data_IF_536324776975
#
_entry.id   IF_536324776975
#
_cell.length_a   1.000
_cell.length_b   1.000
_cell.length_c   1.000
_cell.angle_alpha   90.00
_cell.angle_beta   90.00
_cell.angle_gamma   90.00
#
_symmetry.space_group_name_H-M   'P 1'
#
loop_
_entity.id
_entity.type
_entity.pdbx_description
1 polymer ?
#
# COMPACT_ATOMS: atom_id res chain seq x y z
N UNK A 1 -13.47 -28.68 -3.72
CA UNK A 1 -13.49 -27.08 -4.28
C UNK A 1 -12.42 -26.44 -3.95
N UNK A 2 -11.43 -26.24 -3.04
CA UNK A 2 -10.68 -25.81 -2.40
C UNK A 2 -9.55 -25.47 -4.05
N UNK A 3 -9.16 -26.52 -4.58
CA UNK A 3 -8.16 -26.92 -5.17
C UNK A 3 -7.80 -25.42 -6.46
N UNK A 4 -9.05 -25.11 -7.25
CA UNK A 4 -9.48 -23.85 -7.98
C UNK A 4 -8.74 -22.53 -7.14
N UNK A 5 -9.65 -22.47 -6.02
CA UNK A 5 -9.57 -21.40 -5.40
C UNK A 5 -7.93 -20.97 -4.78
N UNK A 6 -7.20 -22.13 -4.33
CA UNK A 6 -5.46 -21.99 -4.66
C UNK A 6 -4.71 -21.39 -5.45
N UNK A 7 -4.88 -22.33 -6.55
CA UNK A 7 -4.49 -21.16 -7.48
C UNK A 7 -4.42 -20.52 -8.44
N UNK A 8 -5.81 -19.91 -8.51
CA UNK A 8 -6.11 -18.61 -8.69
C UNK A 8 -5.61 -17.60 -7.85
N UNK A 9 -5.60 -18.14 -6.38
CA UNK A 9 -4.78 -16.80 -5.65
C UNK A 9 -3.13 -16.72 -5.78
N UNK A 10 -2.67 -17.86 -6.12
CA UNK A 10 -1.24 -18.33 -7.01
C UNK A 10 -1.05 -17.43 -8.23
N UNK A 11 -1.98 -17.36 -8.74
CA UNK A 11 -1.98 -16.65 -9.80
C UNK A 11 -1.61 -15.12 -10.15
N UNK A 12 -2.80 -14.41 -8.55
CA UNK A 12 -3.26 -13.35 -8.59
C UNK A 12 -2.15 -12.57 -7.96
N UNK A 13 -1.13 -13.34 -6.97
CA UNK A 13 -0.07 -13.03 -6.14
C UNK A 13 1.28 -13.05 -7.19
N UNK A 14 1.12 -13.91 -8.17
CA UNK A 14 2.28 -13.66 -9.22
C UNK A 14 2.20 -12.22 -9.88
N UNK A 15 0.92 -11.89 -10.15
CA UNK A 15 0.63 -10.80 -11.07
C UNK A 15 0.66 -10.40 -10.44
N UNK A 16 0.55 -9.76 -9.06
CA UNK A 16 0.73 -8.36 -8.55
C UNK A 16 2.23 -8.06 -8.16
N UNK A 17 2.79 -9.53 -7.71
CA UNK A 17 4.45 -9.44 -7.87
C UNK A 17 5.41 -9.37 -8.77
N UNK A 18 4.57 -9.81 -10.33
CA UNK A 18 5.33 -9.10 -11.33
C UNK A 18 5.29 -7.51 -11.93
N UNK A 19 3.88 -7.10 -11.68
CA UNK A 19 3.49 -5.65 -11.62
C UNK A 19 4.60 -4.74 -10.72
N UNK A 20 4.60 -5.30 -9.56
CA UNK A 20 5.84 -4.79 -8.74
C UNK A 20 7.43 -4.81 -9.03
N UNK A 21 7.35 -5.35 -9.96
CA UNK A 21 8.74 -5.14 -10.48
C UNK A 21 9.07 -4.37 -12.10
N UNK A 22 7.92 -4.52 -12.37
CA UNK A 22 7.54 -3.65 -13.12
C UNK A 22 7.52 -2.13 -13.32
N UNK A 23 8.84 -1.15 -13.59
CA UNK A 23 8.98 0.45 -12.93
C UNK A 23 8.14 1.69 -13.88
N UNK A 24 7.75 0.63 -14.64
CA UNK A 24 6.49 1.55 -15.26
C UNK A 24 4.99 1.96 -14.42
N UNK A 25 5.05 0.63 -13.26
CA UNK A 25 3.63 0.58 -12.68
C UNK A 25 4.15 0.71 -11.73
N UNK A 26 3.08 2.43 -10.90
CA UNK A 26 3.22 3.18 -9.98
C UNK A 26 2.06 2.74 -8.52
N UNK A 27 0.80 2.22 -9.03
CA UNK A 27 0.08 2.30 -8.51
C UNK A 27 -0.81 1.00 -8.93
N UNK A 28 -1.11 -0.71 -7.60
CA UNK A 28 -1.57 -1.56 -8.34
C UNK A 28 -2.85 -1.20 -7.14
N UNK A 29 -4.50 -1.47 -8.16
CA UNK A 29 -5.30 -1.89 -7.49
C UNK A 29 -5.99 -3.44 -7.18
N UNK A 30 -6.46 -3.72 -6.03
CA UNK A 30 -6.53 -4.89 -5.70
C UNK A 30 -8.19 -4.85 -5.18
N UNK A 31 -9.11 -4.73 -6.41
CA UNK A 31 -10.38 -5.11 -5.63
C UNK A 31 -11.72 -5.91 -5.75
N UNK A 32 -12.79 -6.62 -5.05
CA UNK A 32 -13.09 -7.80 -4.99
C UNK A 32 -14.22 -7.41 -3.79
N UNK A 33 -15.55 -8.33 -3.54
CA UNK A 33 -16.10 -8.57 -2.22
C UNK A 33 -15.50 -8.53 -1.28
N UNK A 34 -16.11 -8.46 -0.39
CA UNK A 34 -15.94 -8.99 1.02
C UNK A 34 -15.47 -10.30 1.24
N UNK A 35 -14.84 -10.93 2.00
CA UNK A 35 -14.26 -12.32 2.52
C UNK A 35 -13.35 -12.54 1.74
N UNK A 36 -13.77 -12.11 0.23
CA UNK A 36 -12.08 -13.18 -1.01
C UNK A 36 -11.38 -13.21 0.23
N UNK A 37 -10.48 -12.66 0.79
CA UNK A 37 -9.03 -13.05 1.41
C UNK A 37 -8.01 -11.53 0.47
N UNK A 38 -8.48 -10.33 0.12
CA UNK A 38 -7.65 -9.46 -0.46
C UNK A 38 -6.74 -9.03 0.65
N UNK A 39 -7.07 -8.81 1.83
CA UNK A 39 -5.81 -8.11 2.86
C UNK A 39 -5.07 -9.41 3.35
N UNK A 40 -5.42 -10.26 2.91
CA UNK A 40 -4.25 -11.64 3.14
C UNK A 40 -3.51 -11.77 1.70
N UNK A 41 -3.88 -11.41 0.73
CA UNK A 41 -3.16 -11.13 -0.59
C UNK A 41 -2.15 -10.50 -0.50
N UNK A 42 -3.05 -8.91 -0.01
CA UNK A 42 -1.49 -8.45 -0.40
C UNK A 42 -0.60 -7.80 1.20
N UNK A 43 -0.75 -8.28 2.33
CA UNK A 43 0.34 -9.07 2.87
C UNK A 43 1.13 -10.47 3.00
N UNK A 44 0.27 -11.37 1.92
CA UNK A 44 1.57 -12.47 1.35
C UNK A 44 2.60 -11.69 0.13
N UNK A 45 1.85 -10.10 -0.51
CA UNK A 45 2.40 -10.05 -1.78
C UNK A 45 3.72 -9.36 -0.66
N UNK A 46 3.58 -8.42 0.06
CA UNK A 46 4.41 -7.30 0.86
C UNK A 46 5.42 -8.14 1.48
N UNK A 47 5.19 -9.46 2.05
CA UNK A 47 5.93 -10.35 2.37
C UNK A 47 7.26 -11.22 1.77
N UNK A 48 6.48 -11.10 0.44
CA UNK A 48 7.16 -12.01 -0.64
C UNK A 48 8.11 -10.93 -1.48
N UNK A 49 7.57 -9.55 -1.41
CA UNK A 49 8.53 -8.02 -1.96
C UNK A 49 9.65 -7.68 -0.75
N UNK A 50 9.68 -8.49 0.14
CA UNK A 50 10.30 -8.20 1.23
C UNK A 50 11.44 -9.19 0.79
N UNK A 51 10.89 -10.65 1.22
CA UNK A 51 12.12 -11.61 0.60
C UNK A 51 12.87 -11.45 -0.97
N UNK A 52 12.06 -11.62 -1.37
CA UNK A 52 12.86 -10.93 -2.77
C UNK A 52 13.72 -9.50 -2.85
N UNK A 53 13.82 -8.90 -1.90
CA UNK A 53 14.24 -7.53 -1.73
C UNK A 53 14.06 -6.67 -2.97
N UNK A 54 12.30 -6.73 -3.48
CA UNK A 54 12.05 -5.02 -4.62
C UNK A 54 12.31 -3.91 -3.82
N UNK A 55 12.16 -4.04 -2.45
CA UNK A 55 12.60 -2.58 -2.11
C UNK A 55 12.73 -2.69 -0.57
N UNK A 56 13.47 -1.32 -0.07
CA UNK A 56 13.77 -1.30 0.61
C UNK A 56 13.11 -1.43 2.32
N UNK A 57 12.07 -1.19 2.00
CA UNK A 57 10.77 -1.10 2.95
C UNK A 57 9.23 -1.28 2.63
N UNK A 58 8.99 -2.14 3.15
CA UNK A 58 7.28 -2.33 2.97
C UNK A 58 6.45 -1.90 4.33
N UNK A 59 5.20 -0.90 4.02
CA UNK A 59 4.76 -0.28 4.97
C UNK A 59 3.82 -0.59 4.51
N UNK A 60 2.29 -0.34 5.63
CA UNK A 60 1.09 -1.17 5.82
C UNK A 60 0.13 0.14 6.69
N UNK A 61 -0.47 0.93 5.76
CA UNK A 61 -1.70 1.38 6.33
C UNK A 61 -3.10 0.88 6.17
N UNK A 62 -3.70 0.67 7.23
CA UNK A 62 -5.21 0.35 7.25
C UNK A 62 -6.40 1.76 7.33
N UNK A 63 -7.22 1.62 6.40
CA UNK A 63 -7.96 2.55 6.19
C UNK A 63 -9.39 2.10 6.44
N UNK A 64 -10.16 3.03 7.21
CA UNK A 64 -11.34 3.09 7.96
C UNK A 64 -12.27 3.25 6.86
N UNK A 65 -13.26 2.80 7.20
CA UNK A 65 -14.59 3.81 6.10
C UNK A 65 -15.09 4.61 6.34
N UNK A 66 -14.66 5.54 7.63
CA UNK A 66 -14.33 6.86 7.31
C UNK A 66 -12.53 7.26 7.62
N UNK A 67 -12.14 7.57 6.64
CA UNK A 67 -10.57 7.28 6.47
C UNK A 67 -10.33 8.44 7.64
N UNK A 68 -9.37 8.55 8.37
CA UNK A 68 -8.55 9.37 9.29
C UNK A 68 -7.07 9.23 8.82
N UNK A 69 -6.93 10.35 8.63
CA UNK A 69 -5.26 10.33 7.87
C UNK A 69 -4.09 10.55 8.68
N UNK A 70 -4.44 11.16 10.17
CA UNK A 70 -3.68 11.24 11.01
C UNK A 70 -3.12 9.81 11.86
N UNK A 71 -4.12 8.91 11.58
CA UNK A 71 -4.09 7.37 12.09
C UNK A 71 -3.30 6.86 11.19
N UNK A 72 -3.57 6.78 9.57
CA UNK A 72 -2.61 6.30 8.66
C UNK A 72 -1.40 6.75 8.54
N UNK A 73 -1.15 8.19 8.64
CA UNK A 73 0.54 8.36 8.80
C UNK A 73 1.33 7.85 9.77
N UNK A 74 0.07 7.75 11.10
CA UNK A 74 1.02 7.10 12.49
C UNK A 74 1.70 5.79 11.66
N UNK A 75 0.43 5.15 11.81
CA UNK A 75 0.61 3.47 11.23
C UNK A 75 2.03 3.14 10.30
N UNK A 76 1.82 4.48 9.23
CA UNK A 76 3.29 4.24 7.91
C UNK A 76 4.74 4.73 9.22
N UNK A 77 4.55 5.39 9.95
CA UNK A 77 5.70 6.25 10.36
C UNK A 77 6.18 5.30 11.66
N UNK A 78 4.98 4.36 12.30
CA UNK A 78 5.81 3.47 13.36
C UNK A 78 6.31 2.35 12.70
N UNK A 79 6.20 1.74 11.36
CA UNK A 79 6.92 0.77 10.45
C UNK A 79 8.21 1.76 9.74
N UNK A 80 8.61 2.77 9.36
CA UNK A 80 9.48 3.22 9.29
C UNK A 80 10.69 3.63 10.35
N UNK A 81 9.91 3.53 11.80
CA UNK A 81 10.58 4.22 12.75
C UNK A 81 10.91 5.57 13.08
N UNK A 82 9.97 6.33 12.18
CA UNK A 82 9.97 7.76 12.19
C UNK A 82 9.36 7.98 13.61
N UNK A 83 9.38 9.43 14.17
CA UNK A 83 8.50 10.13 15.51
C UNK A 83 8.49 11.11 14.34
N UNK A 84 6.73 11.72 14.90
CA UNK A 84 6.56 12.75 14.46
C UNK A 84 6.45 14.29 15.82
N UNK A 85 7.11 15.31 15.20
CA UNK A 85 7.43 16.48 16.00
C UNK A 85 5.88 17.24 15.83
N UNK A 86 5.46 17.18 14.41
CA UNK A 86 3.93 17.75 13.84
C UNK A 86 3.03 17.77 14.23
N UNK A 87 1.65 18.20 15.24
CA UNK A 87 0.65 18.06 15.21
C UNK A 87 -0.15 18.63 14.14
N UNK A 88 0.32 18.92 12.92
CA UNK A 88 -1.25 18.94 11.69
C UNK A 88 -0.31 17.83 10.60
N UNK A 89 -1.79 17.52 10.06
CA UNK A 89 -1.63 16.43 9.08
C UNK A 89 -0.48 16.62 8.23
N UNK A 90 -0.63 18.08 7.52
CA UNK A 90 0.25 18.39 6.33
C UNK A 90 1.55 18.45 6.78
N UNK A 91 1.92 19.01 8.28
CA UNK A 91 3.18 18.45 8.67
C UNK A 91 4.08 17.50 8.64
N UNK A 92 2.75 15.91 9.25
CA UNK A 92 3.11 14.81 8.97
C UNK A 92 3.43 14.56 7.89
N UNK A 93 2.58 14.35 6.60
CA UNK A 93 2.70 14.27 5.72
C UNK A 93 4.34 14.56 4.75
N UNK A 94 4.37 16.35 5.02
CA UNK A 94 6.30 16.04 4.62
C UNK A 94 6.86 15.62 4.94
N UNK A 95 6.90 15.30 6.13
CA UNK A 95 7.74 14.56 7.18
C UNK A 95 7.90 12.85 6.63
N UNK A 96 6.65 12.52 6.39
CA UNK A 96 6.02 10.93 6.16
C UNK A 96 7.53 11.07 4.45
N UNK A 97 7.20 12.39 3.43
CA UNK A 97 7.71 12.19 1.70
C UNK A 97 8.65 12.39 1.91
N UNK A 98 9.38 13.25 3.53
CA UNK A 98 11.13 13.34 3.24
C UNK A 98 11.44 12.48 3.28
N UNK A 99 11.25 11.23 4.35
CA UNK A 99 11.60 10.15 4.97
C UNK A 99 11.63 9.01 4.16
N UNK A 100 10.38 9.03 2.76
CA UNK A 100 10.34 7.84 1.72
C UNK A 100 10.79 8.16 0.71
N UNK A 101 11.70 9.85 0.33
CA UNK A 101 12.17 10.13 -0.80
C UNK A 101 13.45 9.49 -0.76
N UNK A 102 13.66 8.99 -2.58
CA UNK A 102 14.94 8.71 -3.02
C UNK A 102 15.00 7.11 -2.37
N UNK A 103 13.82 6.53 -1.66
CA UNK A 103 13.91 5.06 -1.20
C UNK A 103 13.05 4.41 -2.01
N UNK A 104 13.27 2.63 -1.91
CA UNK A 104 12.39 1.88 -2.82
C UNK A 104 11.61 1.37 -1.83
N UNK A 105 10.21 1.91 -1.69
CA UNK A 105 9.35 1.55 -0.71
C UNK A 105 7.97 1.20 -1.43
N UNK A 106 7.63 0.29 -0.92
CA UNK A 106 5.95 -0.76 -1.21
C UNK A 106 4.99 0.19 -0.20
N UNK A 107 4.34 0.99 -0.57
CA UNK A 107 2.87 1.26 0.47
C UNK A 107 1.86 0.43 0.46
N UNK A 108 1.44 -0.08 1.79
CA UNK A 108 0.30 -0.75 1.16
C UNK A 108 -0.69 -0.37 1.82
N UNK A 109 -1.70 0.19 1.53
CA UNK A 109 -2.99 0.92 1.81
C UNK A 109 -4.17 0.15 1.64
N UNK A 110 -4.64 -0.78 3.03
CA UNK A 110 -5.71 -1.75 2.84
C UNK A 110 -6.81 -1.35 3.19
N UNK A 111 -8.07 -1.45 2.76
CA UNK A 111 -9.31 -1.16 3.06
C UNK A 111 -10.03 -0.19 2.20
N UNK A 112 -9.52 0.10 1.64
CA UNK A 112 -9.80 1.78 0.83
C UNK A 112 -11.15 1.86 0.21
N UNK A 113 -12.01 2.57 1.49
CA UNK A 113 -13.80 3.10 0.90
C UNK A 113 -13.91 3.82 -0.08
N UNK A 114 -13.10 4.71 -0.67
CA UNK A 114 -13.17 6.20 -1.08
C UNK A 114 -12.23 6.32 -1.70
N UNK A 115 -12.15 7.00 -2.91
CA UNK A 115 -10.92 8.21 -2.85
C UNK A 115 -10.02 8.91 -2.11
N UNK A 116 -8.60 8.39 -1.63
CA UNK A 116 -7.66 8.87 -0.68
C UNK A 116 -6.69 10.26 -1.67
N UNK A 117 -6.60 11.33 -0.09
CA UNK A 117 -5.43 12.01 -1.05
C UNK A 117 -4.38 11.31 -0.38
N UNK A 118 -3.62 11.08 -1.48
CA UNK A 118 -2.19 10.55 -1.10
C UNK A 118 -1.23 11.33 -0.90
N UNK A 119 -1.67 12.49 -1.46
CA UNK A 119 -0.65 13.90 -1.12
C UNK A 119 -0.78 14.06 0.01
N UNK A 120 -1.42 14.09 0.64
CA UNK A 120 -1.67 14.32 2.40
C UNK A 120 -1.54 13.72 3.09
N UNK A 121 -1.26 12.12 2.80
CA UNK A 121 -0.78 10.83 3.26
C UNK A 121 0.73 11.05 3.27
N UNK A 122 1.40 12.04 2.29
CA UNK A 122 2.67 12.34 2.04
C UNK A 122 3.30 10.73 1.61
N UNK A 123 2.74 10.56 0.62
CA UNK A 123 3.44 8.84 -0.20
C UNK A 123 4.00 9.56 -1.30
N UNK A 124 5.18 9.43 -1.60
CA UNK A 124 6.07 9.92 -2.85
C UNK A 124 5.32 9.33 -3.90
N UNK A 125 4.32 9.27 -4.49
CA UNK A 125 4.10 8.34 -6.02
C UNK A 125 4.58 8.77 -7.11
N UNK A 126 5.88 10.20 -7.20
CA UNK A 126 6.42 11.40 -7.96
C UNK A 126 7.79 10.54 -7.80
N UNK A 127 8.27 9.66 -6.81
CA UNK A 127 9.20 9.27 -6.70
C UNK A 127 9.92 7.97 -7.22
N UNK A 128 11.31 7.38 -8.61
CA UNK A 128 11.12 6.74 -8.54
C UNK A 128 11.30 5.65 -7.33
N UNK A 129 10.75 4.25 -7.68
CA UNK A 129 10.65 3.06 -6.37
C UNK A 129 9.56 3.37 -5.44
N UNK A 130 9.05 4.42 -5.42
CA UNK A 130 7.77 4.65 -4.60
C UNK A 130 6.65 4.11 -5.02
N UNK A 131 5.80 2.71 -4.58
CA UNK A 131 4.81 2.14 -5.19
C UNK A 131 4.12 2.02 -4.15
N UNK A 132 2.63 1.80 -4.77
CA UNK A 132 1.51 2.00 -4.03
C UNK A 132 0.46 0.90 -4.26
N UNK A 133 -0.17 -0.69 -3.43
CA UNK A 133 -0.91 -1.37 -3.34
C UNK A 133 -2.07 -1.12 -2.63
N UNK A 134 -2.92 -0.89 -3.40
CA UNK A 134 -3.96 -0.98 -2.53
C UNK A 134 -5.42 -1.95 -2.67
N UNK A 135 -6.05 -2.01 -1.50
CA UNK A 135 -7.14 -3.50 -1.69
C UNK A 135 -8.42 -2.22 -1.46
N UNK A 136 -9.59 -2.55 -2.10
CA UNK A 136 -10.82 -1.77 -1.86
C UNK A 136 -12.11 -2.71 -2.16
N UNK A 137 -13.28 -2.74 -1.64
CA UNK A 137 -14.78 -3.48 -2.19
C UNK A 137 -15.10 -2.80 -3.54
N UNK A 138 -14.43 -1.52 -3.94
CA UNK A 138 -15.62 -1.03 -4.83
C UNK A 138 -14.08 -0.63 -6.27
N UNK A 139 -14.50 -1.10 -7.14
CA UNK A 139 -13.96 -1.34 -8.45
C UNK A 139 -13.44 0.68 -9.03
N UNK A 140 -14.63 1.38 -8.77
CA UNK A 140 -14.21 2.92 -9.03
C UNK A 140 -13.20 3.55 -8.06
N UNK A 141 -12.86 2.82 -7.12
CA UNK A 141 -11.53 3.70 -6.15
C UNK A 141 -10.47 3.34 -7.36
N UNK A 142 -10.29 2.13 -8.06
CA UNK A 142 -9.00 1.95 -8.88
C UNK A 142 -9.03 2.47 -10.13
N UNK A 143 -10.49 3.27 -10.82
CA UNK A 143 -10.11 4.29 -12.08
C UNK A 143 -10.04 5.22 -11.77
#
# INVERSE_FOLDING_TARGET
EDFVDFESRKSTMNQITDALKDDEIIIIGVYGMSGVGKTVLVKQVGKKAKELKLFDEVVVGVVSETPNLRQVQGQIADMLGLKFNEESETGRARRLYTRMKNRRILVILDDIWARLDLEALGIPLDQKGCKLLLTTRHEHVCN
#
